data_IF_593345524476
#
_entry.id   IF_593345524476
#
_cell.length_a   1.000
_cell.length_b   1.000
_cell.length_c   1.000
_cell.angle_alpha   90.00
_cell.angle_beta   90.00
_cell.angle_gamma   90.00
#
_symmetry.space_group_name_H-M   'P 1'
#
loop_
_entity.id
_entity.type
_entity.pdbx_description
1 polymer ?
#
# COMPACT_ATOMS: atom_id res chain seq x y z
N UNK A 1 9.52 -25.08 -8.76
CA UNK A 1 8.94 -25.02 -10.12
C UNK A 1 7.18 -25.17 -9.58
N UNK A 2 7.03 -26.01 -9.06
CA UNK A 2 5.05 -25.90 -8.82
C UNK A 2 4.67 -24.95 -7.75
N UNK A 3 5.20 -24.17 -6.80
CA UNK A 3 4.83 -23.19 -6.41
C UNK A 3 4.98 -21.87 -6.76
N UNK A 4 5.81 -21.65 -8.03
CA UNK A 4 6.23 -20.60 -9.08
C UNK A 4 4.79 -20.74 -9.86
N UNK A 5 4.78 -21.65 -10.45
CA UNK A 5 3.48 -21.90 -11.33
C UNK A 5 2.30 -21.13 -10.56
N UNK A 6 1.73 -22.04 -9.38
CA UNK A 6 0.72 -21.42 -8.70
C UNK A 6 0.36 -20.11 -8.11
N UNK A 7 1.46 -19.47 -8.23
CA UNK A 7 1.44 -17.99 -7.88
C UNK A 7 1.22 -17.15 -8.85
N UNK A 8 1.90 -17.41 -10.14
CA UNK A 8 2.10 -16.44 -11.29
C UNK A 8 0.46 -16.63 -12.27
N UNK A 9 0.54 -18.61 -12.00
CA UNK A 9 -1.10 -18.83 -13.35
C UNK A 9 -2.20 -18.04 -13.08
N UNK A 10 -2.83 -17.89 -11.57
CA UNK A 10 -4.06 -17.47 -11.58
C UNK A 10 -4.03 -16.20 -12.00
N UNK A 11 -3.17 -14.89 -11.69
CA UNK A 11 -2.99 -13.83 -12.27
C UNK A 11 -2.76 -13.67 -13.67
N UNK A 12 -1.97 -14.50 -13.98
CA UNK A 12 -1.70 -14.61 -15.62
C UNK A 12 -3.36 -14.52 -16.17
N UNK A 13 -3.74 -16.01 -15.75
CA UNK A 13 -5.00 -16.18 -16.36
C UNK A 13 -6.05 -14.86 -16.54
N UNK A 14 -5.99 -14.68 -15.30
CA UNK A 14 -7.02 -13.64 -15.07
C UNK A 14 -6.60 -12.42 -15.99
N UNK A 15 -5.65 -12.34 -15.85
CA UNK A 15 -5.40 -10.76 -16.86
C UNK A 15 -5.17 -10.91 -18.20
N UNK A 16 -5.18 -12.03 -18.78
CA UNK A 16 -5.35 -12.72 -20.57
C UNK A 16 -6.86 -12.58 -20.95
N UNK A 17 -8.04 -12.70 -19.78
CA UNK A 17 -9.49 -12.99 -19.81
C UNK A 17 -9.83 -11.31 -19.49
N UNK A 18 -9.71 -11.08 -18.65
CA UNK A 18 -9.85 -9.82 -18.13
C UNK A 18 -8.96 -8.35 -19.45
N UNK A 19 -7.75 -8.36 -19.77
CA UNK A 19 -7.64 -7.93 -21.45
C UNK A 19 -8.48 -7.69 -22.40
N UNK A 20 -8.93 -9.04 -22.80
CA UNK A 20 -9.90 -9.42 -24.14
C UNK A 20 -11.36 -8.44 -23.63
N UNK A 21 -11.45 -8.80 -22.13
CA UNK A 21 -13.27 -8.17 -22.18
C UNK A 21 -12.83 -6.57 -21.73
N UNK A 22 -11.75 -5.73 -21.31
CA UNK A 22 -11.67 -4.68 -21.64
C UNK A 22 -11.73 -4.23 -22.54
N UNK A 23 -11.01 -4.83 -23.51
CA UNK A 23 -10.82 -4.39 -25.22
C UNK A 23 -12.03 -3.60 -25.69
N UNK A 24 -12.97 -4.76 -25.41
CA UNK A 24 -14.49 -4.68 -26.05
C UNK A 24 -15.18 -3.79 -25.28
N UNK A 25 -15.25 -3.82 -24.23
CA UNK A 25 -15.55 -2.87 -23.02
C UNK A 25 -15.05 -1.53 -22.86
N UNK A 26 -14.00 -1.19 -23.63
CA UNK A 26 -13.82 0.13 -23.49
C UNK A 26 -14.38 1.18 -24.83
N UNK A 27 -15.04 0.60 -25.41
CA UNK A 27 -15.34 1.35 -27.01
C UNK A 27 -16.87 2.12 -26.15
N UNK A 28 -16.60 1.79 -25.22
CA UNK A 28 -18.25 2.72 -23.99
C UNK A 28 -17.17 3.75 -23.05
N UNK A 29 -17.71 4.64 -23.50
CA UNK A 29 -17.12 6.55 -22.39
C UNK A 29 -17.42 6.33 -21.27
N UNK A 30 -18.56 5.71 -20.69
CA UNK A 30 -19.25 5.25 -19.15
C UNK A 30 -18.33 4.70 -18.62
N UNK A 31 -17.64 3.60 -19.06
CA UNK A 31 -16.83 2.47 -18.60
C UNK A 31 -15.34 3.10 -18.47
N UNK A 32 -14.97 4.22 -19.59
CA UNK A 32 -13.25 4.75 -19.22
C UNK A 32 -14.25 5.20 -17.69
N UNK A 33 -14.88 6.26 -17.86
CA UNK A 33 -15.28 6.94 -17.06
C UNK A 33 -15.33 6.35 -15.78
N UNK A 34 -15.80 5.45 -15.39
CA UNK A 34 -15.63 4.44 -14.51
C UNK A 34 -14.31 4.33 -13.96
N UNK A 35 -13.65 3.60 -15.05
CA UNK A 35 -11.99 3.15 -14.63
C UNK A 35 -10.84 4.19 -14.39
N UNK A 36 -11.31 5.41 -14.90
CA UNK A 36 -10.60 6.71 -14.34
C UNK A 36 -10.97 6.79 -12.49
N UNK A 37 -12.46 6.85 -12.48
CA UNK A 37 -12.69 6.36 -10.70
C UNK A 37 -11.18 5.41 -9.81
N UNK A 38 -11.55 4.36 -10.94
CA UNK A 38 -10.61 3.78 -9.64
C UNK A 38 -8.80 4.46 -8.69
N UNK A 39 -8.58 5.23 -9.71
CA UNK A 39 -7.34 5.80 -9.00
C UNK A 39 -7.50 6.56 -8.08
N UNK A 40 -8.25 7.53 -7.71
CA UNK A 40 -8.57 7.56 -6.28
C UNK A 40 -9.35 6.58 -5.39
N UNK A 41 -9.92 6.07 -5.98
CA UNK A 41 -10.49 5.07 -4.62
C UNK A 41 -9.46 4.16 -4.58
N UNK A 42 -8.35 3.65 -5.18
CA UNK A 42 -7.26 3.14 -4.43
C UNK A 42 -6.72 3.81 -3.37
N UNK A 43 -6.51 5.50 -3.84
CA UNK A 43 -5.71 6.31 -2.94
C UNK A 43 -6.26 6.71 -1.25
N UNK A 44 -7.87 5.92 -1.78
CA UNK A 44 -8.59 6.10 -0.34
C UNK A 44 -8.57 5.14 0.48
N UNK A 45 -8.37 4.13 -0.05
CA UNK A 45 -8.11 2.44 0.26
C UNK A 45 -6.81 2.83 1.25
N UNK A 46 -5.90 3.14 0.92
CA UNK A 46 -4.25 3.49 1.73
C UNK A 46 -4.46 4.20 2.74
N UNK A 47 -4.95 5.22 2.30
CA UNK A 47 -5.68 5.84 3.58
C UNK A 47 -6.03 5.42 4.65
N UNK A 48 -7.42 4.52 4.17
CA UNK A 48 -7.44 4.05 5.29
C UNK A 48 -6.66 2.67 6.12
N UNK A 49 -6.45 1.97 5.09
CA UNK A 49 -5.55 1.27 5.83
C UNK A 49 -4.45 1.87 6.76
N UNK A 50 -4.05 3.05 6.29
CA UNK A 50 -2.49 3.81 7.62
C UNK A 50 -3.51 4.29 8.62
N UNK A 51 -5.16 4.46 8.71
CA UNK A 51 -5.92 4.64 9.65
C UNK A 51 -5.86 3.54 10.74
N UNK A 52 -6.20 2.65 10.06
CA UNK A 52 -6.16 0.98 10.82
C UNK A 52 -5.44 0.68 11.48
N UNK A 53 -4.03 0.94 10.99
CA UNK A 53 -2.74 0.40 11.05
C UNK A 53 -2.66 1.23 12.28
N UNK A 54 -2.38 3.01 12.47
CA UNK A 54 -2.69 3.93 13.56
C UNK A 54 -3.04 3.36 14.87
N UNK A 55 -4.83 2.99 14.65
CA UNK A 55 -5.38 2.58 15.23
C UNK A 55 -4.92 1.32 16.43
N UNK A 56 -4.38 0.42 15.73
CA UNK A 56 -3.83 -0.77 16.06
C UNK A 56 -2.66 -0.58 17.34
N UNK A 57 -1.47 0.56 16.82
CA UNK A 57 -0.74 0.80 17.89
C UNK A 57 -1.21 0.96 19.51
N UNK A 58 -0.40 0.70 20.28
CA UNK A 58 -1.05 0.89 21.57
C UNK A 58 -0.58 2.39 22.07
N UNK A 59 -1.15 3.02 22.49
CA UNK A 59 -1.00 4.45 22.69
C UNK A 59 -0.31 4.84 24.10
N UNK A 60 1.00 4.95 23.94
CA UNK A 60 2.01 5.32 24.87
C UNK A 60 2.75 7.05 24.09
N UNK A 61 3.02 7.68 24.93
CA UNK A 61 3.75 8.91 24.67
C UNK A 61 4.90 8.79 23.34
N UNK A 62 6.02 7.49 23.60
CA UNK A 62 6.83 6.92 22.79
C UNK A 62 5.82 6.48 21.21
N UNK A 63 5.36 5.83 21.12
CA UNK A 63 4.65 5.19 19.90
C UNK A 63 3.89 6.44 19.11
N UNK A 64 3.48 8.05 19.83
CA UNK A 64 3.38 8.84 19.13
C UNK A 64 4.52 9.51 18.13
N UNK A 65 5.14 9.57 19.11
CA UNK A 65 6.55 10.35 18.21
C UNK A 65 6.93 9.18 17.15
N UNK A 66 7.26 8.04 17.29
CA UNK A 66 7.80 7.31 16.17
C UNK A 66 7.12 7.11 15.47
N UNK A 67 5.49 6.99 15.10
CA UNK A 67 4.37 7.54 14.26
C UNK A 67 4.89 8.59 13.55
N UNK A 68 5.03 10.49 14.19
CA UNK A 68 4.87 11.06 13.79
C UNK A 68 6.35 11.55 13.12
N UNK A 69 7.44 10.75 13.82
CA UNK A 69 8.85 10.45 12.59
C UNK A 69 8.64 9.99 11.61
N UNK A 70 7.81 8.69 11.56
CA UNK A 70 8.12 7.79 10.55
C UNK A 70 7.09 8.56 9.19
N UNK A 71 5.84 9.09 9.71
CA UNK A 71 5.09 10.18 8.64
C UNK A 71 6.08 11.27 8.29
N UNK A 72 6.59 12.01 9.17
CA UNK A 72 7.39 13.10 8.61
C UNK A 72 8.94 12.15 7.53
N UNK A 73 9.13 11.18 8.00
CA UNK A 73 10.13 10.69 7.22
C UNK A 73 9.71 10.20 5.59
N UNK A 74 8.45 9.43 5.86
CA UNK A 74 7.48 9.39 4.54
C UNK A 74 7.52 10.88 3.95
N UNK A 75 7.43 11.83 4.09
CA UNK A 75 6.82 13.36 3.60
C UNK A 75 7.66 13.81 3.25
N UNK A 76 9.16 13.60 3.76
CA UNK A 76 10.31 14.19 3.58
C UNK A 76 11.24 13.75 2.72
N UNK A 77 11.46 12.33 2.79
CA UNK A 77 12.40 11.60 2.04
C UNK A 77 11.57 10.54 0.78
N UNK A 78 11.90 11.30 -0.05
CA UNK A 78 11.66 9.85 -1.94
C UNK A 78 12.26 9.11 -1.65
N UNK A 79 12.83 8.53 -0.65
CA UNK A 79 14.02 7.75 0.04
C UNK A 79 13.40 5.93 -0.10
N UNK A 80 13.68 5.27 -0.51
CA UNK A 80 13.44 3.61 -0.83
C UNK A 80 13.25 3.02 0.41
N UNK A 81 11.28 2.79 0.38
CA UNK A 81 11.05 2.39 1.74
C UNK A 81 12.08 1.32 2.55
N UNK A 82 12.82 0.27 1.62
CA UNK A 82 13.62 -0.30 2.42
C UNK A 82 14.76 0.31 3.32
N UNK A 83 15.32 1.45 2.70
CA UNK A 83 16.13 2.11 3.90
C UNK A 83 15.23 2.47 5.50
N UNK A 84 14.19 3.15 5.42
CA UNK A 84 13.45 3.63 6.37
C UNK A 84 13.10 2.54 7.17
N UNK A 85 12.54 1.05 7.16
CA UNK A 85 12.18 0.10 7.76
C UNK A 85 13.12 -0.11 8.94
N UNK A 86 14.25 -0.37 8.52
CA UNK A 86 15.52 -0.44 9.46
C UNK A 86 15.67 0.84 10.38
N UNK A 87 15.49 1.77 10.04
CA UNK A 87 15.78 2.80 10.89
C UNK A 87 15.11 3.38 11.76
N UNK A 88 13.64 3.38 11.38
CA UNK A 88 12.29 3.26 12.31
C UNK A 88 12.00 2.11 13.60
N UNK A 89 12.34 1.21 12.85
CA UNK A 89 12.94 -0.24 13.74
C UNK A 89 14.08 0.14 15.23
N UNK A 90 14.90 0.59 14.78
CA UNK A 90 15.57 0.58 15.47
C UNK A 90 15.70 2.05 16.69
N UNK A 91 15.08 2.64 16.19
CA UNK A 91 14.65 4.21 16.58
C UNK A 91 13.30 3.91 17.91
N UNK A 92 12.24 2.91 17.09
CA UNK A 92 11.48 1.89 18.37
C UNK A 92 12.17 1.25 19.02
N UNK A 93 13.37 0.53 18.79
CA UNK A 93 13.84 -0.07 20.01
C UNK A 93 14.08 0.57 20.89
N UNK A 94 15.04 1.81 20.82
CA UNK A 94 15.66 2.77 21.71
C UNK A 94 15.08 3.10 22.41
N UNK A 95 13.41 3.55 22.30
CA UNK A 95 12.26 4.18 22.72
C UNK A 95 11.65 3.55 23.54
N UNK A 96 11.25 2.57 22.98
CA UNK A 96 10.76 1.26 24.22
C UNK A 96 11.77 0.62 25.42
N UNK A 97 12.81 0.43 24.84
CA UNK A 97 13.68 -0.27 26.03
C UNK A 97 14.24 1.12 27.07
N UNK A 98 13.73 2.18 26.71
CA UNK A 98 13.74 3.15 28.44
C UNK A 98 12.45 3.36 28.95
#
# INVERSE_FOLDING_TARGET
IVATVGIFLPPGLLMVTCSHLLKHIKESTVIQAALKGIRPAVIGMIITAAIVVAGSAEFHLGSLVIFAAALVALWRFRVKVLLIIPIAGIFGLVLYSI
#
